data_IF_922229309211
#
_entry.id   IF_922229309211
#
_cell.length_a   1.000
_cell.length_b   1.000
_cell.length_c   1.000
_cell.angle_alpha   90.00
_cell.angle_beta   90.00
_cell.angle_gamma   90.00
#
_symmetry.space_group_name_H-M   'P 1'
#
loop_
_entity.id
_entity.type
_entity.pdbx_description
1 polymer ?
#
# COMPACT_ATOMS: atom_id res chain seq x y z
N UNK A 1 -4.50 -8.35 -4.31
CA UNK A 1 -4.41 -7.01 -3.56
C UNK A 1 -5.10 -6.19 -2.76
N UNK A 2 -6.73 -6.53 -3.18
CA UNK A 2 -7.76 -5.99 -2.47
C UNK A 2 -7.49 -6.34 -0.61
N UNK A 3 -7.50 -7.26 -0.77
CA UNK A 3 -7.71 -8.02 0.89
C UNK A 3 -7.01 -7.95 2.02
N UNK A 4 -5.30 -7.77 1.46
CA UNK A 4 -4.25 -7.19 2.43
C UNK A 4 -3.87 -5.46 2.74
N UNK A 5 -4.49 -5.27 1.47
CA UNK A 5 -4.86 -3.21 1.63
C UNK A 5 -5.89 -2.93 2.30
N UNK A 6 -6.57 -3.39 2.33
CA UNK A 6 -8.30 -3.32 3.23
C UNK A 6 -7.73 -3.73 4.55
N UNK A 7 -7.14 -5.03 4.74
CA UNK A 7 -6.90 -5.99 6.00
C UNK A 7 -5.85 -4.48 7.11
N UNK A 8 -5.55 -4.32 6.24
CA UNK A 8 -3.48 -3.58 7.21
C UNK A 8 -3.96 -2.20 7.27
N UNK A 9 -5.06 -1.00 6.18
CA UNK A 9 -5.58 0.34 6.10
C UNK A 9 -6.42 0.00 7.40
N UNK A 10 -7.61 -0.81 7.51
CA UNK A 10 -8.14 -0.99 8.66
C UNK A 10 -7.67 -1.06 9.87
N UNK A 11 -6.99 -1.86 9.91
CA UNK A 11 -5.67 -2.16 11.28
C UNK A 11 -5.35 -0.97 11.57
N UNK A 12 -4.47 -0.07 10.93
CA UNK A 12 -3.69 1.23 11.35
C UNK A 12 -4.89 2.37 11.51
N UNK A 13 -5.92 2.50 11.22
CA UNK A 13 -6.69 4.12 11.47
C UNK A 13 -7.96 3.45 11.47
N UNK A 14 -9.08 1.84 11.92
CA UNK A 14 -9.96 1.92 12.36
C UNK A 14 -9.99 2.32 13.66
N UNK A 15 -9.65 2.93 14.54
CA UNK A 15 -9.17 3.40 15.79
C UNK A 15 -9.70 4.86 15.75
N UNK A 16 -9.30 5.41 14.63
CA UNK A 16 -9.34 6.91 14.40
C UNK A 16 -10.45 7.73 13.88
N UNK A 17 -11.07 6.39 12.84
CA UNK A 17 -12.00 6.61 11.87
C UNK A 17 -13.74 6.36 12.43
N UNK A 18 -14.62 7.24 12.47
CA UNK A 18 -15.51 7.12 12.40
C UNK A 18 -16.18 5.52 11.16
N UNK A 19 -17.09 4.48 11.97
CA UNK A 19 -17.20 3.45 11.17
C UNK A 19 -17.59 3.77 10.04
N UNK A 20 -19.02 4.11 10.02
CA UNK A 20 -19.78 4.83 8.24
C UNK A 20 -17.98 5.25 7.66
N UNK A 21 -17.34 5.75 7.78
CA UNK A 21 -15.93 6.78 6.75
C UNK A 21 -15.21 5.66 6.31
N UNK A 22 -14.73 4.66 7.53
CA UNK A 22 -13.78 3.15 7.20
C UNK A 22 -14.38 3.02 5.70
N UNK A 23 -16.03 2.25 6.18
CA UNK A 23 -15.86 1.43 5.08
C UNK A 23 -16.04 1.83 3.32
N UNK A 24 -17.26 3.32 3.56
CA UNK A 24 -16.73 4.24 2.55
C UNK A 24 -15.57 4.36 1.66
N UNK A 25 -14.56 4.85 2.81
CA UNK A 25 -13.13 4.71 2.25
C UNK A 25 -12.68 3.53 1.69
N UNK A 26 -12.40 2.46 2.25
CA UNK A 26 -12.24 1.46 1.52
C UNK A 26 -13.02 0.79 0.31
N UNK A 27 -14.29 1.39 0.43
CA UNK A 27 -15.42 0.91 -0.46
C UNK A 27 -14.25 1.54 -2.23
N UNK A 28 -14.30 3.03 -1.89
CA UNK A 28 -13.45 4.03 -2.78
C UNK A 28 -12.13 3.71 -3.29
N UNK A 29 -11.63 3.39 -2.38
CA UNK A 29 -9.92 3.75 -1.98
C UNK A 29 -9.53 2.36 -2.34
N UNK A 30 -10.11 1.06 -2.21
CA UNK A 30 -9.72 0.10 -2.56
C UNK A 30 -10.71 -0.92 -3.30
N UNK A 31 -11.58 -0.23 -4.23
CA UNK A 31 -12.10 -0.86 -5.06
C UNK A 31 -11.70 -1.49 -6.61
N UNK A 32 -12.29 -3.19 -6.60
CA UNK A 32 -11.82 -3.45 -7.56
C UNK A 32 -11.00 -2.69 -8.98
N UNK A 33 -11.65 -2.38 -9.17
CA UNK A 33 -11.63 -1.10 -10.37
C UNK A 33 -10.38 -0.16 -10.08
N UNK A 34 -10.57 0.89 -9.04
CA UNK A 34 -9.46 1.58 -8.88
C UNK A 34 -7.89 1.12 -8.89
N UNK A 35 -7.79 -0.77 -7.97
CA UNK A 35 -6.59 -1.12 -7.69
C UNK A 35 -6.51 -1.91 -9.17
N UNK A 36 -7.43 -2.13 -10.15
CA UNK A 36 -6.59 -2.74 -11.50
C UNK A 36 -6.27 -1.64 -12.37
N UNK A 37 -7.08 -0.54 -11.87
CA UNK A 37 -5.84 0.89 -12.65
C UNK A 37 -4.69 1.09 -12.50
N UNK A 38 -4.77 0.95 -10.79
CA UNK A 38 -3.67 1.15 -10.22
C UNK A 38 -1.86 0.05 -10.81
N UNK A 39 -3.06 -1.28 -10.78
CA UNK A 39 -1.97 -2.75 -11.37
C UNK A 39 -1.61 -2.36 -12.74
N UNK A 40 -2.47 -1.68 -13.11
CA UNK A 40 -2.40 -1.76 -15.14
C UNK A 40 -0.77 -0.22 -15.27
N UNK A 41 -0.75 0.00 -14.85
CA UNK A 41 -0.38 1.76 -14.60
C UNK A 41 0.95 1.50 -14.41
N UNK A 42 1.74 1.44 -15.47
CA UNK A 42 3.28 1.31 -15.84
C UNK A 42 4.23 2.37 -15.01
N UNK A 43 3.67 3.40 -14.60
CA UNK A 43 4.18 4.47 -13.31
C UNK A 43 3.93 3.90 -12.21
N UNK A 44 2.88 2.52 -11.77
CA UNK A 44 2.84 2.65 -10.37
C UNK A 44 3.63 1.28 -9.97
N UNK A 45 4.16 0.83 -9.21
CA UNK A 45 4.70 -0.55 -9.02
C UNK A 45 4.55 -1.09 -7.40
N UNK A 46 3.58 -2.74 -6.90
CA UNK A 46 3.52 -2.75 -6.30
C UNK A 46 4.49 -3.90 -5.76
N UNK A 47 4.81 -4.18 -4.75
CA UNK A 47 5.69 -5.50 -4.03
C UNK A 47 5.14 -5.81 -3.01
N UNK A 48 5.33 -7.72 -2.79
CA UNK A 48 4.91 -8.21 -1.63
C UNK A 48 6.19 -8.34 -0.89
N UNK A 49 5.78 -8.34 0.53
CA UNK A 49 7.26 -8.80 1.13
C UNK A 49 6.41 -9.98 1.76
N UNK A 50 7.08 -11.40 1.70
CA UNK A 50 6.50 -12.86 2.11
C UNK A 50 7.49 -12.98 3.47
N UNK A 51 7.33 -13.89 4.41
CA UNK A 51 7.38 -14.86 5.18
C UNK A 51 7.10 -16.11 5.31
N UNK A 52 8.13 -16.60 4.68
CA UNK A 52 7.63 -17.75 4.40
C UNK A 52 6.26 -17.99 3.29
N UNK A 53 5.30 -19.11 3.59
CA UNK A 53 3.92 -18.76 3.19
C UNK A 53 2.86 -17.83 3.05
N UNK A 54 3.54 -16.86 4.18
CA UNK A 54 2.36 -16.14 4.27
C UNK A 54 3.34 -14.48 3.84
N UNK A 55 2.11 -13.42 3.31
CA UNK A 55 2.34 -12.40 2.93
C UNK A 55 2.62 -11.51 4.15
N UNK A 56 3.57 -10.81 4.27
CA UNK A 56 3.77 -10.09 5.59
C UNK A 56 3.28 -8.80 5.45
N UNK A 57 3.24 -8.29 4.08
CA UNK A 57 2.84 -7.02 3.61
C UNK A 57 3.10 -6.65 2.35
N UNK A 58 3.00 -5.04 1.70
CA UNK A 58 3.51 -4.72 1.04
C UNK A 58 3.83 -3.61 1.03
N UNK A 59 4.24 -2.83 -0.52
CA UNK A 59 4.44 -1.52 -0.54
C UNK A 59 3.71 -0.94 -2.23
N UNK A 60 3.63 -0.21 -2.55
CA UNK A 60 2.94 0.92 -3.64
C UNK A 60 4.16 1.75 -3.60
N UNK A 61 4.57 1.75 -4.65
CA UNK A 61 5.56 3.10 -5.39
C UNK A 61 4.76 4.03 -6.85
N UNK A 62 5.02 5.37 -6.58
CA UNK A 62 4.65 5.84 -7.69
C UNK A 62 5.90 6.38 -8.70
N UNK A 63 5.66 6.96 -9.88
CA UNK A 63 6.94 8.11 -10.53
C UNK A 63 6.36 8.31 -11.61
N UNK A 64 6.60 9.50 -12.06
CA UNK A 64 6.13 10.49 -13.31
C UNK A 64 4.81 10.70 -13.03
N UNK A 65 4.02 10.08 -13.73
CA UNK A 65 2.48 10.63 -13.82
C UNK A 65 1.60 10.28 -12.47
N UNK A 66 1.97 8.92 -12.32
CA UNK A 66 0.93 8.02 -11.30
C UNK A 66 1.37 8.81 -9.38
N UNK A 67 2.54 9.94 -9.14
CA UNK A 67 2.64 10.62 -7.78
C UNK A 67 1.10 10.96 -7.85
N UNK A 68 0.76 11.17 -6.42
CA UNK A 68 -0.41 11.65 -6.08
C UNK A 68 0.36 13.33 -5.92
N UNK A 69 1.16 14.33 -5.78
CA UNK A 69 1.55 15.00 -6.28
C UNK A 69 2.57 15.09 -6.87
N UNK A 70 2.60 16.05 -8.24
CA UNK A 70 3.99 16.45 -9.18
C UNK A 70 5.06 16.91 -8.35
N UNK A 71 5.79 15.95 -8.46
CA UNK A 71 7.61 16.25 -7.81
C UNK A 71 8.55 16.15 -8.73
N UNK A 72 7.77 16.21 -10.39
CA UNK A 72 8.85 15.88 -11.13
C UNK A 72 9.16 14.28 -11.47
N UNK A 73 10.09 14.36 -13.11
CA UNK A 73 10.39 12.67 -13.30
C UNK A 73 11.29 12.13 -12.59
N UNK A 74 11.89 12.70 -11.84
CA UNK A 74 13.50 12.64 -11.12
C UNK A 74 12.79 11.99 -9.51
N UNK A 75 11.84 12.10 -9.65
CA UNK A 75 11.17 11.61 -7.64
C UNK A 75 10.21 10.37 -7.95
N UNK A 76 10.55 9.82 -7.15
CA UNK A 76 9.44 8.79 -6.41
C UNK A 76 8.70 8.97 -5.12
N UNK A 77 7.49 8.63 -5.27
CA UNK A 77 6.70 8.26 -4.21
C UNK A 77 6.79 7.48 -3.55
N UNK A 78 6.37 6.88 -2.74
CA UNK A 78 6.46 5.69 -1.39
C UNK A 78 4.89 6.42 -0.94
N UNK A 79 3.67 5.94 -1.62
CA UNK A 79 2.25 5.83 -1.76
C UNK A 79 1.80 5.02 -0.22
N UNK A 80 2.18 3.87 -0.67
CA UNK A 80 1.87 3.03 0.48
C UNK A 80 2.75 2.11 1.38
N UNK A 81 3.20 1.82 2.28
CA UNK A 81 4.01 0.90 3.41
C UNK A 81 3.25 0.33 4.28
N UNK A 82 3.09 -1.02 3.73
CA UNK A 82 1.86 -1.83 5.55
C UNK A 82 2.25 -3.22 5.57
N UNK A 83 2.10 -3.61 6.98
CA UNK A 83 2.95 -4.64 7.22
C UNK A 83 1.53 -5.07 8.39
N UNK A 84 1.11 -6.22 7.97
CA UNK A 84 -0.28 -6.72 8.90
C UNK A 84 0.71 -7.02 10.50
N UNK A 85 -0.04 -7.08 11.22
CA UNK A 85 0.22 -6.38 12.50
C UNK A 85 1.39 -7.64 13.20
N UNK A 86 1.34 -8.77 13.18
CA UNK A 86 1.62 -9.75 13.61
C UNK A 86 3.50 -9.83 13.12
N UNK A 87 3.44 -8.92 12.08
CA UNK A 87 5.12 -8.99 11.66
C UNK A 87 5.54 -7.58 11.70
N UNK A 88 5.23 -7.32 12.48
CA UNK A 88 5.44 -5.18 12.77
C UNK A 88 6.59 -5.30 13.80
N UNK A 89 7.35 -4.45 13.61
CA UNK A 89 8.41 -4.19 14.56
C UNK A 89 9.63 -5.48 14.71
N UNK A 90 9.79 -5.91 13.42
CA UNK A 90 10.77 -7.34 13.56
C UNK A 90 11.71 -6.84 11.99
N UNK A 91 11.64 -5.18 12.03
CA UNK A 91 12.90 -4.82 10.89
C UNK A 91 12.51 -4.99 9.79
N UNK A 92 11.45 -5.67 9.31
CA UNK A 92 10.64 -6.09 7.90
C UNK A 92 9.92 -5.00 7.65
N UNK A 93 9.50 -3.69 8.07
CA UNK A 93 9.54 -2.24 7.21
C UNK A 93 10.74 -1.81 6.50
N UNK A 94 12.00 -2.07 7.12
CA UNK A 94 13.82 -1.72 6.50
C UNK A 94 13.72 -2.83 5.46
N UNK A 95 13.36 -4.00 5.20
CA UNK A 95 13.35 -4.89 3.97
C UNK A 95 13.00 -4.67 3.25
N UNK A 96 11.51 -3.96 3.20
CA UNK A 96 10.27 -3.53 2.04
C UNK A 96 11.53 -2.05 1.26
N UNK A 97 11.46 -0.81 1.94
CA UNK A 97 12.44 0.00 1.67
C UNK A 97 13.60 -0.27 1.18
N UNK A 98 14.50 -1.39 1.19
CA UNK A 98 15.81 -1.59 0.83
C UNK A 98 15.88 -2.15 -0.72
N UNK A 99 14.77 -2.98 -0.90
CA UNK A 99 14.46 -3.62 -2.09
C UNK A 99 14.23 -2.46 -3.66
N UNK A 100 13.58 -1.48 -3.15
CA UNK A 100 13.18 -0.18 -3.83
C UNK A 100 14.42 1.15 -3.89
N UNK A 101 15.15 1.43 -2.60
CA UNK A 101 16.23 2.07 -2.77
C UNK A 101 17.20 1.56 -3.22
#
# INVERSE_FOLDING_TARGET
MQAISRETFKATFDAYTATNDMDKFLETNYSDEKLRQELNNADSKFFFLQVGPEIAGYLKVNQASAQSENLGSDHFELERIYLRQKFQHQGLGKVLCKKWI
#
